data_IF_081347288936
#
_entry.id   IF_081347288936
#
_cell.length_a   1.000
_cell.length_b   1.000
_cell.length_c   1.000
_cell.angle_alpha   90.00
_cell.angle_beta   90.00
_cell.angle_gamma   90.00
#
_symmetry.space_group_name_H-M   'P 1'
#
loop_
_entity.id
_entity.type
_entity.pdbx_description
1 polymer ?
#
# COMPACT_ATOMS: atom_id res chain seq x y z
N UNK A 1 0.82 1.73 15.20
CA UNK A 1 1.90 1.68 13.88
C UNK A 1 0.38 2.05 13.02
N UNK A 2 0.41 2.90 11.77
CA UNK A 2 -0.78 2.78 10.62
C UNK A 2 -0.19 2.69 9.68
N UNK A 3 -0.88 1.66 8.76
CA UNK A 3 -0.31 1.24 7.53
C UNK A 3 -1.08 2.02 6.65
N UNK A 4 -0.51 2.08 5.13
CA UNK A 4 -1.28 2.62 4.20
C UNK A 4 -0.84 1.57 3.33
N UNK A 5 -2.05 1.13 3.26
CA UNK A 5 -2.30 -0.28 1.53
C UNK A 5 -3.03 0.06 0.43
N UNK A 6 -1.83 0.43 -0.72
CA UNK A 6 -2.18 0.65 -2.08
C UNK A 6 -2.39 -0.94 -2.81
N UNK A 7 -3.60 -1.38 -3.44
CA UNK A 7 -3.75 -2.28 -3.60
C UNK A 7 -5.12 -2.77 -4.91
N UNK A 8 -5.47 -3.96 -5.58
CA UNK A 8 -6.66 -4.10 -6.68
C UNK A 8 -7.62 -3.59 -5.84
N UNK A 9 -8.45 -3.21 -6.62
CA UNK A 9 -9.92 -3.08 -6.28
C UNK A 9 -10.99 -3.94 -7.04
N UNK A 10 -10.02 -4.90 -7.91
CA UNK A 10 -11.10 -6.02 -8.85
C UNK A 10 -11.23 -7.09 -8.24
N UNK A 11 -12.05 -7.54 -8.24
CA UNK A 11 -12.83 -8.88 -7.82
C UNK A 11 -11.98 -10.59 -9.08
N UNK A 12 -11.68 -10.01 -9.96
CA UNK A 12 -11.63 -10.64 -11.15
C UNK A 12 -10.17 -11.16 -11.59
N UNK A 13 -9.42 -10.75 -10.58
CA UNK A 13 -8.05 -11.14 -10.65
C UNK A 13 -7.43 -12.65 -9.63
N UNK A 14 -6.85 -13.06 -10.20
CA UNK A 14 -6.45 -14.58 -9.74
C UNK A 14 -5.85 -14.53 -8.58
N UNK A 15 -6.24 -15.94 -8.00
CA UNK A 15 -6.32 -15.91 -5.90
C UNK A 15 -4.99 -16.17 -6.26
N UNK A 16 -4.56 -16.46 -6.92
CA UNK A 16 -3.08 -16.51 -6.69
C UNK A 16 -2.50 -15.12 -5.55
N UNK A 17 -2.81 -13.89 -6.28
CA UNK A 17 -2.10 -12.52 -5.98
C UNK A 17 -3.34 -12.48 -4.41
N UNK A 18 -4.16 -13.14 -4.63
CA UNK A 18 -5.35 -12.49 -3.22
C UNK A 18 -5.00 -13.08 -2.21
N UNK A 19 -5.02 -14.43 -2.16
CA UNK A 19 -3.72 -15.30 -1.48
C UNK A 19 -2.92 -15.15 -0.59
N UNK A 20 -2.05 -14.71 -1.35
CA UNK A 20 -0.33 -13.98 -0.84
C UNK A 20 -0.23 -12.86 -0.27
N UNK A 21 -1.11 -12.05 -0.79
CA UNK A 21 -1.77 -10.58 -0.33
C UNK A 21 -2.85 -10.62 1.29
N UNK A 22 -3.49 -12.13 0.82
CA UNK A 22 -3.95 -12.18 2.50
C UNK A 22 -3.37 -12.45 3.95
N UNK A 23 -2.55 -13.11 2.72
CA UNK A 23 -1.53 -13.49 4.87
C UNK A 23 -0.76 -12.28 5.14
N UNK A 24 -0.20 -11.08 4.24
CA UNK A 24 0.18 -9.80 5.05
C UNK A 24 -1.23 -9.51 5.33
N UNK A 25 -2.09 -8.96 5.08
CA UNK A 25 -2.69 -8.44 5.52
C UNK A 25 -3.42 -9.04 6.82
N UNK A 26 -3.71 -10.28 6.75
CA UNK A 26 -4.22 -11.01 8.10
C UNK A 26 -2.63 -10.34 9.55
N UNK A 27 -1.65 -10.64 8.89
CA UNK A 27 -0.42 -10.53 9.86
C UNK A 27 -0.26 -9.07 9.78
N UNK A 28 -0.86 -8.23 9.92
CA UNK A 28 -0.84 -6.57 9.69
C UNK A 28 -2.20 -6.45 10.86
N UNK A 29 -3.50 -6.96 10.75
CA UNK A 29 -3.98 -7.04 11.38
C UNK A 29 -3.71 -7.99 12.78
N UNK A 30 -3.30 -8.75 12.50
CA UNK A 30 -3.20 -9.50 14.52
C UNK A 30 -1.48 -8.19 14.93
N UNK A 31 -0.99 -7.95 14.30
CA UNK A 31 0.11 -7.31 15.06
C UNK A 31 -0.65 -5.41 15.88
N UNK A 32 -2.50 -5.83 15.11
CA UNK A 32 -3.18 -4.73 15.96
C UNK A 32 -2.70 -2.54 15.26
N UNK A 33 -2.14 -3.23 13.94
CA UNK A 33 -1.81 -2.14 13.20
C UNK A 33 -3.34 -1.19 12.76
N UNK A 34 -3.12 -0.05 12.38
CA UNK A 34 -4.67 1.01 12.04
C UNK A 34 -4.06 0.96 10.50
N UNK A 35 -5.33 0.72 9.74
CA UNK A 35 -5.43 1.04 8.38
C UNK A 35 -5.64 2.05 7.69
N UNK A 36 -4.72 2.36 6.89
CA UNK A 36 -5.45 3.50 5.58
C UNK A 36 -5.40 2.84 4.45
N UNK A 37 -6.18 3.35 3.66
CA UNK A 37 -6.75 2.90 2.03
C UNK A 37 -7.79 3.56 1.65
N UNK A 38 -8.23 2.99 0.51
CA UNK A 38 -8.61 3.93 -0.60
C UNK A 38 -10.27 3.62 -0.54
N UNK A 39 -10.62 2.95 0.34
CA UNK A 39 -12.18 2.54 0.88
C UNK A 39 -12.77 1.88 -0.39
N UNK A 40 -12.24 0.44 -0.89
CA UNK A 40 -12.54 0.01 -1.66
C UNK A 40 -13.17 -1.43 -1.18
N UNK A 41 -14.78 -1.87 -1.58
CA UNK A 41 -14.90 -2.82 -0.75
C UNK A 41 -14.53 -4.30 -1.99
N UNK A 42 -13.91 -4.29 -2.77
CA UNK A 42 -13.69 -5.44 -3.79
C UNK A 42 -12.29 -5.37 -3.89
N UNK A 43 -11.62 -6.63 -4.42
CA UNK A 43 -10.30 -7.12 -4.93
C UNK A 43 -9.68 -7.59 -3.69
N UNK A 44 -8.75 -7.02 -3.13
CA UNK A 44 -7.26 -7.10 -2.41
C UNK A 44 -7.57 -5.67 -1.44
N UNK A 45 -8.19 -4.60 -1.65
CA UNK A 45 -9.02 -3.68 -1.07
C UNK A 45 -9.97 -4.26 -0.07
N UNK A 46 -10.94 -5.05 -0.21
CA UNK A 46 -11.56 -5.67 0.42
C UNK A 46 -11.51 -6.57 1.52
N UNK A 47 -10.53 -7.02 0.54
CA UNK A 47 -10.09 -8.14 2.31
C UNK A 47 -9.31 -7.36 2.68
N UNK A 48 -7.96 -6.48 2.79
CA UNK A 48 -7.80 -5.45 3.65
C UNK A 48 -9.05 -4.35 4.80
N UNK A 49 -9.88 -4.48 4.26
CA UNK A 49 -11.15 -3.79 5.12
C UNK A 49 -11.78 -5.03 5.63
N UNK A 50 -11.99 -6.34 5.35
CA UNK A 50 -12.29 -7.51 5.77
C UNK A 50 -11.72 -8.27 6.70
N UNK A 51 -10.18 -8.08 6.99
CA UNK A 51 -9.45 -8.25 7.74
C UNK A 51 -9.27 -7.89 8.81
N UNK A 52 -9.38 -6.50 9.04
CA UNK A 52 -8.83 -5.39 9.96
C UNK A 52 -10.04 -5.33 10.48
N UNK A 53 -11.17 -5.23 9.81
CA UNK A 53 -12.39 -5.24 10.63
C UNK A 53 -12.56 -6.03 11.95
N UNK A 54 -12.80 -7.54 11.19
CA UNK A 54 -12.55 -8.87 12.09
C UNK A 54 -11.57 -8.67 12.92
N UNK A 55 -10.83 -8.33 12.81
CA UNK A 55 -9.64 -7.73 14.38
C UNK A 55 -10.21 -6.92 15.15
N UNK A 56 -10.99 -5.85 14.88
CA UNK A 56 -11.49 -4.91 15.43
C UNK A 56 -10.70 -3.42 15.55
N UNK A 57 -9.69 -3.63 14.42
CA UNK A 57 -8.31 -3.00 14.51
C UNK A 57 -9.05 -1.18 13.52
N UNK A 58 -8.61 -0.11 13.86
CA UNK A 58 -8.81 1.20 13.52
C UNK A 58 -8.67 1.30 12.11
N UNK A 59 -9.94 1.60 11.65
CA UNK A 59 -9.34 2.01 9.70
C UNK A 59 -9.79 2.92 9.29
N UNK A 60 -9.06 4.01 8.82
CA UNK A 60 -9.48 4.75 7.84
C UNK A 60 -9.08 5.09 6.37
N UNK A 61 -10.17 5.59 6.00
CA UNK A 61 -10.81 4.98 4.56
C UNK A 61 -10.84 6.27 3.93
N UNK A 62 -10.02 6.45 2.82
CA UNK A 62 -10.06 8.12 1.79
C UNK A 62 -10.72 7.29 0.29
N UNK A 63 -11.56 8.11 -0.19
CA UNK A 63 -12.37 8.13 -1.72
C UNK A 63 -12.82 9.83 -1.49
N UNK A 64 -12.86 9.20 -3.14
CA UNK A 64 -13.38 10.88 -3.91
C UNK A 64 -14.73 10.90 -4.28
N UNK A 65 -15.42 11.58 -4.19
CA UNK A 65 -17.04 11.94 -4.30
C UNK A 65 -17.73 10.90 -5.47
N UNK A 66 -16.92 10.88 -6.24
CA UNK A 66 -17.31 10.07 -7.35
C UNK A 66 -17.68 7.94 -7.20
N UNK A 67 -16.77 7.64 -5.93
CA UNK A 67 -17.01 6.57 -5.01
C UNK A 67 -17.37 6.28 -3.80
N UNK A 68 -18.04 7.46 -3.40
CA UNK A 68 -18.44 7.83 -1.78
C UNK A 68 -19.80 6.53 -1.72
N UNK A 69 -20.85 6.32 -2.71
CA UNK A 69 -21.57 5.46 -3.03
C UNK A 69 -21.51 3.89 -2.37
N UNK A 70 -19.86 3.54 -2.10
CA UNK A 70 -19.63 2.32 -2.00
C UNK A 70 -19.53 2.33 -0.56
N UNK A 71 -19.35 3.40 0.61
CA UNK A 71 -18.82 3.80 1.94
C UNK A 71 -20.12 3.26 2.71
N UNK A 72 -21.17 3.01 2.47
CA UNK A 72 -22.53 2.21 3.27
C UNK A 72 -22.45 0.38 3.59
N UNK A 73 -21.37 0.07 2.73
CA UNK A 73 -21.21 -1.22 2.72
C UNK A 73 -19.71 -1.54 3.88
N UNK A 74 -19.07 -0.03 4.26
CA UNK A 74 -18.15 -0.24 5.30
C UNK A 74 -18.09 0.15 6.09
N UNK A 75 -19.40 -0.25 6.99
CA UNK A 75 -19.30 0.65 8.32
C UNK A 75 -18.46 1.00 9.35
N UNK A 76 -17.54 -0.40 9.49
CA UNK A 76 -16.27 0.10 10.45
C UNK A 76 -15.17 0.47 10.19
N UNK A 77 -15.49 1.71 9.44
CA UNK A 77 -14.19 2.40 8.84
C UNK A 77 -14.70 3.82 9.19
N UNK A 78 -13.70 4.66 9.28
CA UNK A 78 -13.88 5.78 9.58
C UNK A 78 -13.34 6.74 7.92
N UNK A 79 -14.55 7.13 7.36
CA UNK A 79 -14.23 7.59 5.89
C UNK A 79 -13.80 9.11 5.74
N UNK A 80 -12.94 9.57 4.60
CA UNK A 80 -12.84 11.40 3.92
C UNK A 80 -12.84 10.98 2.71
N UNK A 81 -13.48 12.43 2.45
CA UNK A 81 -14.35 12.47 0.84
C UNK A 81 -13.70 13.61 0.30
N UNK A 82 -12.99 13.31 -0.56
CA UNK A 82 -12.25 14.00 -1.63
C UNK A 82 -12.75 14.45 -2.71
N UNK A 83 -12.52 16.07 -3.39
CA UNK A 83 -12.88 16.31 -4.49
C UNK A 83 -12.28 16.04 -5.87
N UNK A 84 -10.66 15.76 -5.03
CA UNK A 84 -9.57 15.22 -6.39
C UNK A 84 -8.96 14.39 -5.66
N UNK A 85 -8.39 13.38 -6.66
CA UNK A 85 -7.29 12.66 -6.43
C UNK A 85 -6.15 12.65 -5.87
N UNK A 86 -5.30 14.11 -6.06
CA UNK A 86 -4.16 14.79 -5.68
C UNK A 86 -4.50 14.63 -4.49
N UNK A 87 -5.16 15.94 -3.79
CA UNK A 87 -5.35 15.74 -2.68
C UNK A 87 -5.97 14.46 -1.38
N UNK A 88 -6.32 13.87 -2.46
CA UNK A 88 -6.70 12.30 -1.93
C UNK A 88 -4.95 11.37 -1.33
N UNK A 89 -4.46 11.45 -2.11
CA UNK A 89 -3.39 10.44 -2.12
C UNK A 89 -2.51 11.55 -0.94
N UNK A 90 -2.32 13.08 -1.13
CA UNK A 90 -1.43 13.66 -0.20
C UNK A 90 -1.70 12.95 1.22
N UNK A 91 -2.98 13.06 1.40
CA UNK A 91 -3.52 12.75 3.03
C UNK A 91 -3.47 11.01 2.93
N UNK A 92 -3.61 10.58 2.59
CA UNK A 92 -3.36 8.88 2.72
C UNK A 92 -2.16 8.61 2.59
N UNK A 93 -1.06 9.36 2.54
CA UNK A 93 0.76 9.04 2.05
C UNK A 93 0.62 9.84 3.59
N UNK A 94 0.15 11.05 3.99
CA UNK A 94 0.99 11.73 5.23
C UNK A 94 0.59 10.94 6.48
N UNK A 95 -0.37 10.20 6.59
CA UNK A 95 -0.78 9.36 7.69
C UNK A 95 -0.29 8.41 8.21
N UNK A 96 0.61 7.90 7.45
CA UNK A 96 0.54 6.26 7.40
C UNK A 96 2.71 6.23 7.68
N UNK A 97 2.52 5.37 8.50
CA UNK A 97 4.03 4.67 9.32
C UNK A 97 4.82 4.10 7.97
N UNK A 98 4.47 3.04 7.81
CA UNK A 98 4.81 1.82 6.30
C UNK A 98 3.67 2.62 5.62
N UNK A 99 4.28 2.56 4.12
CA UNK A 99 3.34 2.13 2.66
C UNK A 99 3.54 1.01 2.24
N UNK A 100 3.01 0.27 2.14
CA UNK A 100 3.29 -1.19 1.03
C UNK A 100 2.13 -0.86 0.47
N UNK A 101 2.69 -1.42 -1.12
CA UNK A 101 2.41 -1.46 -2.20
C UNK A 101 2.16 -3.05 -2.85
N UNK A 102 0.66 -3.86 -2.77
CA UNK A 102 0.27 -4.93 -2.53
C UNK A 102 -0.04 -5.02 -4.48
N UNK A 103 -0.30 -6.12 -4.95
CA UNK A 103 -0.52 -6.65 -6.17
C UNK A 103 -2.03 -5.58 -6.72
N UNK A 104 -1.80 -4.76 -7.63
CA UNK A 104 -2.54 -3.70 -8.36
C UNK A 104 -2.01 -3.50 -9.51
N UNK A 105 -3.15 -2.49 -10.13
CA UNK A 105 -3.41 -1.83 -11.59
C UNK A 105 -3.09 -0.61 -11.98
N UNK A 106 -3.14 0.55 -12.14
CA UNK A 106 -2.28 1.74 -13.02
C UNK A 106 -2.59 2.66 -11.89
N UNK A 107 -3.55 2.73 -10.78
CA UNK A 107 -3.90 3.45 -9.23
C UNK A 107 -3.17 3.18 -8.62
N UNK A 108 -2.80 1.58 -7.92
CA UNK A 108 -1.29 1.26 -7.39
C UNK A 108 -0.06 1.29 -7.73
N UNK A 109 0.20 1.81 -9.00
CA UNK A 109 1.29 1.74 -9.77
C UNK A 109 1.86 3.42 -9.89
N UNK A 110 0.75 4.15 -9.99
CA UNK A 110 0.82 5.58 -9.85
C UNK A 110 0.92 6.41 -8.39
N UNK A 111 0.16 5.73 -7.48
CA UNK A 111 0.36 5.76 -5.66
C UNK A 111 1.94 5.66 -5.57
N UNK A 112 1.98 4.56 -6.38
CA UNK A 112 3.87 3.92 -5.62
C UNK A 112 5.15 5.26 -6.51
N UNK A 113 4.67 5.56 -7.55
CA UNK A 113 5.37 6.92 -7.69
C UNK A 113 5.29 7.93 -7.41
N UNK A 114 4.05 8.75 -6.85
CA UNK A 114 3.99 9.41 -5.78
C UNK A 114 4.56 9.24 -4.74
N UNK A 115 4.52 8.23 -3.83
CA UNK A 115 5.14 8.20 -2.63
C UNK A 115 6.41 8.03 -2.67
N UNK A 116 6.88 7.42 -3.80
CA UNK A 116 8.59 7.42 -4.10
C UNK A 116 8.72 8.89 -4.56
N UNK A 117 8.36 9.68 -5.48
CA UNK A 117 8.62 11.01 -5.38
C UNK A 117 8.72 12.29 -4.26
N UNK A 118 7.68 11.61 -3.34
CA UNK A 118 7.53 12.58 -1.69
C UNK A 118 8.41 12.03 -0.89
N UNK A 119 8.75 10.80 -0.89
CA UNK A 119 10.16 10.56 0.37
C UNK A 119 11.18 11.17 -0.60
N UNK A 120 11.58 10.58 -1.43
CA UNK A 120 13.09 11.19 -2.76
C UNK A 120 13.34 12.61 -2.12
N UNK A 121 11.70 13.55 -2.31
CA UNK A 121 11.84 15.01 -2.76
C UNK A 121 11.73 15.78 -1.39
N UNK A 122 11.00 15.01 -0.38
CA UNK A 122 11.10 15.76 0.91
C UNK A 122 11.66 15.10 1.96
N UNK A 123 12.44 13.80 1.56
CA UNK A 123 13.24 13.53 3.16
C UNK A 123 12.42 12.55 3.87
N UNK A 124 11.23 12.24 3.58
CA UNK A 124 10.33 11.89 4.10
C UNK A 124 10.83 9.82 4.76
N UNK A 125 10.32 10.13 5.95
CA UNK A 125 10.92 8.98 7.35
C UNK A 125 10.20 7.73 6.98
N UNK A 126 8.64 7.96 6.34
CA UNK A 126 8.11 6.34 5.65
C UNK A 126 8.60 5.86 5.15
N UNK A 127 8.63 4.37 5.28
CA UNK A 127 9.17 2.97 4.65
C UNK A 127 8.07 2.89 3.46
N UNK A 128 8.19 2.71 2.51
CA UNK A 128 7.87 2.81 1.21
C UNK A 128 8.34 1.19 0.45
N UNK A 129 7.61 -0.10 0.88
CA UNK A 129 7.66 -1.32 0.36
C UNK A 129 6.76 -1.86 -0.37
N UNK A 130 7.31 -2.70 -1.49
CA UNK A 130 6.75 -3.34 -2.76
C UNK A 130 6.37 -4.91 -2.15
N UNK A 131 5.72 -5.29 -1.95
CA UNK A 131 5.24 -6.72 -2.44
C UNK A 131 5.06 -7.61 -4.05
N UNK A 132 6.30 -7.69 -4.23
CA UNK A 132 6.00 -8.33 -5.52
C UNK A 132 5.67 -9.42 -5.93
N UNK A 133 4.79 -9.87 -5.26
CA UNK A 133 4.00 -11.33 -5.19
C UNK A 133 3.74 -11.88 -6.72
N UNK A 134 4.24 -12.98 -6.99
CA UNK A 134 4.21 -13.58 -8.20
C UNK A 134 4.76 -12.75 -9.35
N UNK A 135 5.41 -11.84 -9.16
CA UNK A 135 6.52 -10.81 -9.89
C UNK A 135 5.60 -10.02 -10.50
N UNK A 136 4.45 -9.57 -9.95
CA UNK A 136 3.02 -8.24 -10.39
C UNK A 136 3.94 -6.70 -10.67
N UNK A 137 5.50 -6.63 -9.69
CA UNK A 137 5.58 -5.17 -10.35
C UNK A 137 6.74 -5.53 -10.95
N UNK A 138 7.47 -6.71 -11.29
CA UNK A 138 8.75 -6.89 -12.09
C UNK A 138 8.98 -5.56 -13.54
N UNK A 139 7.60 -5.92 -13.93
CA UNK A 139 7.64 -4.77 -15.36
C UNK A 139 7.87 -3.01 -15.27
N UNK A 140 7.41 -2.86 -13.80
CA UNK A 140 7.86 -1.50 -13.31
C UNK A 140 9.23 -1.18 -12.69
N UNK A 141 9.58 -2.31 -11.99
CA UNK A 141 11.17 -2.55 -11.69
C UNK A 141 11.73 -2.34 -12.89
N UNK A 142 12.12 -3.27 -13.81
CA UNK A 142 12.07 -3.03 -14.82
C UNK A 142 12.50 -2.02 -16.14
N UNK A 143 11.46 -1.04 -16.10
CA UNK A 143 10.86 0.23 -16.07
C UNK A 143 11.91 1.31 -15.33
N UNK A 144 11.76 1.03 -14.53
CA UNK A 144 12.80 1.83 -13.21
C UNK A 144 14.31 1.65 -13.82
N UNK A 145 14.76 0.61 -13.88
CA UNK A 145 16.49 -0.18 -14.36
C UNK A 145 16.49 0.65 -15.63
N UNK A 146 15.39 0.58 -16.62
CA UNK A 146 15.89 1.24 -17.95
C UNK A 146 15.86 2.65 -17.62
N UNK A 147 15.63 3.02 -16.82
CA UNK A 147 15.70 4.62 -16.87
C UNK A 147 17.25 4.92 -15.92
N UNK A 148 17.58 4.20 -15.27
CA UNK A 148 18.78 4.54 -14.90
C UNK A 148 19.82 3.87 -16.34
N UNK A 149 19.86 2.96 -17.26
CA UNK A 149 20.79 2.69 -17.68
C UNK A 149 20.74 3.57 -19.03
N UNK A 150 19.53 4.90 -18.89
CA UNK A 150 19.22 5.74 -20.47
C UNK A 150 19.77 7.21 -18.97
N UNK A 151 20.22 6.92 -18.44
CA UNK A 151 20.74 8.18 -17.23
C UNK A 151 19.86 8.88 -17.29
N UNK A 152 18.42 9.01 -17.08
CA UNK A 152 17.51 9.35 -16.45
C UNK A 152 16.84 9.63 -14.81
N UNK A 153 17.57 8.68 -14.25
CA UNK A 153 17.83 8.46 -12.28
C UNK A 153 19.09 7.87 -12.71
N UNK A 154 19.62 7.86 -11.24
CA UNK A 154 20.56 7.26 -10.61
C UNK A 154 20.41 6.00 -9.88
N UNK A 155 21.36 4.83 -9.47
CA UNK A 155 21.10 3.73 -8.47
C UNK A 155 20.63 4.25 -7.24
N UNK A 156 20.74 4.98 -6.79
CA UNK A 156 20.22 5.60 -5.29
C UNK A 156 18.69 5.55 -5.33
N UNK A 157 17.79 5.62 -6.44
CA UNK A 157 16.62 5.61 -6.53
C UNK A 157 16.08 3.85 -5.86
N UNK A 158 16.77 3.06 -5.72
CA UNK A 158 16.60 1.64 -5.07
C UNK A 158 16.61 2.03 -3.45
N UNK A 159 17.38 2.84 -3.04
CA UNK A 159 17.53 3.33 -1.39
C UNK A 159 15.92 3.78 -0.99
N UNK A 160 15.28 4.45 -2.07
CA UNK A 160 13.93 5.14 -1.00
C UNK A 160 12.89 4.03 -1.20
N UNK A 161 12.87 2.74 -1.54
CA UNK A 161 11.80 1.79 -1.98
C UNK A 161 12.63 0.41 -1.30
N UNK A 162 11.78 -0.40 -0.81
CA UNK A 162 12.01 -2.22 -0.43
C UNK A 162 10.94 -3.16 -1.14
N UNK A 163 11.29 -3.99 -1.80
CA UNK A 163 11.08 -5.00 -2.73
C UNK A 163 10.91 -6.41 -2.25
N UNK A 164 10.14 -6.93 -1.32
CA UNK A 164 9.81 -8.43 -1.01
C UNK A 164 8.87 -9.08 -1.91
N UNK A 165 9.50 -10.37 -1.91
CA UNK A 165 8.72 -11.41 -3.23
C UNK A 165 7.88 -12.56 -2.92
N UNK A 166 7.98 -12.96 -1.39
CA UNK A 166 7.37 -13.44 -0.28
C UNK A 166 6.32 -12.47 0.80
N UNK A 167 5.55 -13.31 1.62
CA UNK A 167 4.86 -13.19 2.57
C UNK A 167 6.00 -13.07 3.92
N UNK A 168 7.35 -14.49 4.03
CA UNK A 168 8.03 -14.80 4.60
C UNK A 168 9.16 -13.37 4.55
N UNK A 169 9.36 -13.09 3.62
CA UNK A 169 10.18 -11.87 3.45
C UNK A 169 9.80 -10.33 4.21
N UNK A 170 8.05 -10.29 4.20
CA UNK A 170 7.69 -9.47 4.62
C UNK A 170 7.49 -8.84 5.88
N UNK A 171 7.19 -10.57 6.81
CA UNK A 171 7.46 -10.10 8.01
C UNK A 171 8.73 -10.09 8.34
N UNK A 172 9.72 -10.91 8.02
CA UNK A 172 11.12 -10.47 8.06
C UNK A 172 11.57 -9.16 8.46
N UNK A 173 11.45 -8.12 7.69
CA UNK A 173 11.27 -6.99 6.99
C UNK A 173 10.55 -6.46 8.30
N UNK A 174 9.31 -6.25 8.12
CA UNK A 174 8.69 -5.42 9.25
C UNK A 174 8.91 -5.92 10.64
N UNK A 175 9.42 -6.64 11.12
CA UNK A 175 9.94 -7.02 12.22
C UNK A 175 11.25 -6.46 12.82
N UNK A 176 12.01 -6.21 11.92
CA UNK A 176 13.51 -5.41 11.95
C UNK A 176 12.60 -3.69 11.95
N UNK A 177 11.82 -3.31 10.90
CA UNK A 177 11.61 -1.59 11.23
C UNK A 177 10.92 -1.73 12.52
N UNK A 178 9.88 -2.68 12.98
CA UNK A 178 9.32 -1.95 14.26
C UNK A 178 10.28 -2.29 15.45
N UNK A 179 11.25 -2.73 15.39
CA UNK A 179 12.71 -2.86 16.26
C UNK A 179 13.17 -1.57 16.10
N UNK A 180 13.20 -0.84 14.90
CA UNK A 180 13.75 0.32 14.62
C UNK A 180 13.05 1.65 15.11
N UNK A 181 11.60 1.49 14.95
CA UNK A 181 10.82 2.49 15.76
C UNK A 181 10.48 2.52 16.94
N UNK A 182 10.61 1.23 17.67
CA UNK A 182 10.63 1.29 18.94
C UNK A 182 12.05 2.09 19.81
N UNK A 183 12.77 1.83 19.50
CA UNK A 183 14.06 2.65 20.14
C UNK A 183 14.14 4.39 19.89
#
# INVERSE_FOLDING_TARGET
MRVTISSSSRDGISNLYKDESRKTIEYLAEQGCELNWGSGKFGIMGICYDEFSKKGNKIHGYTTSKYAFELEDLPNAEHEIFDDTFDLKKRIFSDGDIILCLPGGTGTISEFYSYLEEIRSNDKAQELIVCNYNGWFNKVYDSIKNSIENEFNDESIFTYFKVVNTHEEFVELYENLKKQLSR
#
